data_IF_002209191383
#
_entry.id   IF_002209191383
#
_cell.length_a   1.000
_cell.length_b   1.000
_cell.length_c   1.000
_cell.angle_alpha   90.00
_cell.angle_beta   90.00
_cell.angle_gamma   90.00
#
_symmetry.space_group_name_H-M   'P 1'
#
loop_
_entity.id
_entity.type
_entity.pdbx_description
1 polymer ?
#
# COMPACT_ATOMS: atom_id res chain seq x y z
N UNK A 1 -18.47 12.03 -14.41
CA UNK A 1 -17.36 10.70 -14.00
C UNK A 1 -17.36 10.42 -12.72
N UNK A 2 -17.09 9.45 -12.30
CA UNK A 2 -16.74 8.90 -11.07
C UNK A 2 -15.58 9.33 -10.41
N UNK A 3 -14.80 9.54 -9.72
CA UNK A 3 -13.22 10.14 -9.41
C UNK A 3 -13.22 8.77 -8.57
N UNK A 4 -12.23 7.56 -8.68
CA UNK A 4 -11.68 6.85 -8.20
C UNK A 4 -10.79 7.29 -7.02
N UNK A 5 -10.26 6.48 -5.66
CA UNK A 5 -9.17 6.37 -5.37
C UNK A 5 -8.32 5.64 -5.01
N UNK A 6 -7.67 5.62 -5.35
CA UNK A 6 -6.50 4.06 -4.56
C UNK A 6 -5.39 4.77 -3.94
N UNK A 7 -4.87 4.04 -3.03
CA UNK A 7 -4.11 3.78 -2.09
C UNK A 7 -3.02 3.47 -2.79
N UNK A 8 -1.64 4.11 -2.25
CA UNK A 8 -0.24 3.87 -2.59
C UNK A 8 0.57 3.79 -1.76
N UNK A 9 1.71 2.71 -1.62
CA UNK A 9 2.31 2.82 -0.60
C UNK A 9 3.94 2.27 -1.53
N UNK A 10 4.54 3.38 -0.75
CA UNK A 10 6.30 3.44 -1.59
C UNK A 10 6.88 2.66 -0.52
N UNK A 11 7.84 1.53 -1.16
CA UNK A 11 9.09 0.91 -0.08
C UNK A 11 9.81 1.19 -0.73
N UNK A 12 10.91 1.86 -0.41
CA UNK A 12 12.52 1.87 -0.95
C UNK A 12 12.70 0.76 0.09
N UNK A 13 13.57 -0.30 -0.76
CA UNK A 13 14.35 -1.74 -0.15
C UNK A 13 15.94 -1.35 -0.61
N UNK A 14 16.64 -2.07 0.17
CA UNK A 14 18.00 -1.99 0.49
C UNK A 14 18.48 -3.15 -0.22
N UNK A 15 17.54 -4.51 -0.25
CA UNK A 15 18.04 -5.44 -0.94
C UNK A 15 16.54 -5.95 -1.30
N UNK A 16 16.95 -6.96 -2.27
CA UNK A 16 16.03 -8.43 -2.61
C UNK A 16 15.15 -8.62 -1.84
N UNK A 17 16.28 -8.97 -0.71
CA UNK A 17 15.68 -9.59 0.62
C UNK A 17 14.04 -9.06 1.19
N UNK A 18 14.86 -7.80 1.48
CA UNK A 18 13.85 -6.82 1.96
C UNK A 18 12.77 -6.11 1.24
N UNK A 19 12.85 -6.29 0.08
CA UNK A 19 11.75 -6.21 -0.99
C UNK A 19 11.21 -7.35 -0.91
N UNK A 20 11.11 -8.71 -0.72
CA UNK A 20 10.54 -10.04 -0.40
C UNK A 20 9.59 -9.81 1.02
N UNK A 21 10.03 -9.53 2.00
CA UNK A 21 10.01 -9.19 3.24
C UNK A 21 8.61 -7.97 3.52
N UNK A 22 9.20 -6.86 2.61
CA UNK A 22 8.49 -6.19 2.47
C UNK A 22 6.72 -6.65 1.70
N UNK A 23 7.06 -7.47 0.50
CA UNK A 23 5.78 -7.52 -0.05
C UNK A 23 5.20 -8.39 0.65
N UNK A 24 5.73 -9.51 1.71
CA UNK A 24 4.87 -10.22 2.22
C UNK A 24 4.18 -10.01 3.32
N UNK A 25 5.07 -9.02 4.03
CA UNK A 25 4.24 -8.40 4.75
C UNK A 25 2.92 -7.03 4.96
N UNK A 26 2.78 -6.98 3.26
CA UNK A 26 1.88 -6.38 3.19
C UNK A 26 0.82 -7.11 2.39
N UNK A 27 0.87 -7.98 1.90
CA UNK A 27 0.27 -9.27 1.28
C UNK A 27 -0.37 -10.05 2.68
N UNK A 28 0.11 -9.94 3.62
CA UNK A 28 -0.41 -10.53 4.77
C UNK A 28 -1.49 -9.80 5.23
N UNK A 29 -1.77 -8.23 5.21
CA UNK A 29 -2.18 -7.42 5.64
C UNK A 29 -3.63 -7.16 4.71
N UNK A 30 -2.93 -7.18 3.80
CA UNK A 30 -4.34 -6.45 2.56
C UNK A 30 -4.49 -7.72 1.67
N UNK A 31 -4.49 -8.75 2.05
CA UNK A 31 -4.80 -9.77 0.79
C UNK A 31 -6.12 -9.22 0.00
N UNK A 32 -6.69 -9.60 1.02
CA UNK A 32 -8.68 -9.37 0.62
C UNK A 32 -8.55 -8.03 0.00
N UNK A 33 -8.15 -7.19 -0.02
CA UNK A 33 -8.06 -5.84 -0.74
C UNK A 33 -7.61 -6.25 -2.49
N UNK A 34 -6.86 -6.96 -2.65
CA UNK A 34 -6.54 -7.33 -4.19
C UNK A 34 -5.37 -6.09 -4.49
N UNK A 35 -4.25 -6.08 -3.50
CA UNK A 35 -2.99 -5.32 -3.41
C UNK A 35 -2.14 -5.51 -5.28
N UNK A 36 -1.97 -4.30 -6.15
CA UNK A 36 -0.92 -4.92 -7.19
C UNK A 36 0.37 -4.43 -6.91
N UNK A 37 1.05 -5.09 -7.21
CA UNK A 37 2.93 -5.02 -7.08
C UNK A 37 3.03 -5.08 -7.91
N UNK A 38 4.41 -3.56 -7.97
CA UNK A 38 4.87 -3.16 -8.82
C UNK A 38 6.80 -3.02 -8.24
N UNK A 39 8.05 -3.77 -8.80
CA UNK A 39 9.26 -3.12 -8.42
C UNK A 39 9.70 -2.34 -9.67
N UNK A 40 10.25 -1.54 -8.94
CA UNK A 40 11.46 -0.72 -10.23
C UNK A 40 12.33 -0.17 -9.32
N UNK A 41 13.54 -0.38 -9.58
CA UNK A 41 15.08 -0.05 -8.83
C UNK A 41 14.68 -0.03 -7.48
N UNK A 42 14.77 -1.69 -6.68
CA UNK A 42 14.79 -1.48 -5.84
C UNK A 42 13.72 -0.88 -5.11
N UNK A 43 12.46 -0.61 -5.87
CA UNK A 43 11.26 0.16 -5.11
C UNK A 43 9.82 -0.41 -5.21
N UNK A 44 10.02 -1.11 -4.04
CA UNK A 44 8.23 -1.77 -4.19
C UNK A 44 7.12 -0.78 -3.94
N UNK A 45 6.04 -0.65 -4.98
CA UNK A 45 5.02 0.07 -4.99
C UNK A 45 3.96 -1.11 -5.14
N UNK A 46 3.11 -0.26 -3.77
CA UNK A 46 1.74 -1.22 -3.94
C UNK A 46 0.56 -0.56 -4.05
N UNK A 47 -0.32 -0.76 -5.17
CA UNK A 47 -1.38 0.13 -5.58
C UNK A 47 -2.60 -0.97 -4.77
N UNK A 48 -3.39 -0.29 -4.07
CA UNK A 48 -5.14 -0.91 -3.55
C UNK A 48 -6.47 -0.60 -4.32
N UNK A 49 -6.36 -1.36 -5.24
CA UNK A 49 -7.55 -0.75 -5.90
C UNK A 49 -8.31 -0.02 -5.17
N UNK A 50 -9.85 0.94 -5.89
CA UNK A 50 -10.75 1.37 -4.83
C UNK A 50 -11.57 0.66 -4.19
N UNK A 51 -11.41 0.89 -3.46
CA UNK A 51 -12.85 0.63 -2.03
C UNK A 51 -14.24 1.06 -2.13
N UNK A 52 -14.80 0.13 -2.01
CA UNK A 52 -16.89 0.44 -1.77
C UNK A 52 -16.52 1.92 -0.77
N UNK A 53 -16.91 3.00 -1.34
CA UNK A 53 -17.06 3.75 -0.62
C UNK A 53 -18.25 4.29 0.46
N UNK A 54 -19.09 2.72 0.00
CA UNK A 54 -20.59 3.09 0.80
C UNK A 54 -19.56 2.54 2.47
N UNK A 55 -18.50 1.70 2.38
CA UNK A 55 -18.04 0.95 3.60
C UNK A 55 -16.90 2.07 4.19
N UNK A 56 -16.04 2.70 3.30
CA UNK A 56 -15.13 3.74 3.92
C UNK A 56 -15.04 4.59 3.06
N UNK A 57 -14.18 5.64 3.75
CA UNK A 57 -13.86 7.11 3.10
C UNK A 57 -12.58 6.95 2.77
N UNK A 58 -12.11 7.85 1.71
CA UNK A 58 -10.96 7.49 1.13
C UNK A 58 -9.76 7.64 2.15
N UNK A 59 -9.71 9.32 2.63
CA UNK A 59 -8.81 9.58 3.81
C UNK A 59 -9.13 8.28 4.65
N UNK A 60 -9.85 8.14 5.49
CA UNK A 60 -10.22 6.66 6.44
C UNK A 60 -9.44 5.61 5.93
N UNK A 61 -10.10 5.00 4.88
CA UNK A 61 -9.26 3.90 4.18
C UNK A 61 -7.52 3.87 4.19
N UNK A 62 -7.09 5.13 3.55
CA UNK A 62 -5.91 5.14 3.88
C UNK A 62 -5.03 5.48 5.41
N UNK A 63 -5.83 6.23 5.87
CA UNK A 63 -4.80 5.85 7.11
C UNK A 63 -4.98 4.33 7.67
N UNK A 64 -5.88 3.66 7.70
CA UNK A 64 -6.37 2.48 8.40
C UNK A 64 -4.84 1.16 8.16
N UNK A 65 -4.63 1.70 6.49
CA UNK A 65 -3.90 0.92 5.90
C UNK A 65 -2.30 1.36 6.82
N UNK A 66 -2.30 2.76 6.20
CA UNK A 66 -0.90 3.12 6.98
C UNK A 66 -0.64 2.55 8.13
N UNK A 67 -1.47 2.57 9.58
CA UNK A 67 -1.44 1.82 10.79
C UNK A 67 -2.18 0.18 10.64
N UNK A 68 -2.02 -0.49 9.81
CA UNK A 68 -2.04 -1.91 9.50
C UNK A 68 -0.98 -2.27 9.23
N UNK A 69 0.09 -1.70 8.22
CA UNK A 69 1.10 -2.04 8.01
C UNK A 69 2.15 -1.50 8.50
N UNK A 70 2.67 -0.44 8.96
CA UNK A 70 3.20 0.14 9.76
C UNK A 70 3.62 -0.98 11.27
N UNK A 71 2.84 -1.95 11.54
CA UNK A 71 3.09 -2.81 12.37
C UNK A 71 4.00 -3.81 11.86
N UNK A 72 3.95 -4.02 10.45
CA UNK A 72 5.07 -5.23 10.13
C UNK A 72 6.07 -4.82 9.43
N UNK A 73 5.84 -3.25 9.28
CA UNK A 73 7.26 -2.47 8.33
C UNK A 73 8.32 -1.49 9.24
N UNK A 74 8.25 -2.43 10.21
CA UNK A 74 9.42 -2.00 11.41
C UNK A 74 10.57 -2.05 10.86
N UNK A 75 11.26 -2.34 10.15
CA UNK A 75 12.29 -2.57 9.28
C UNK A 75 12.57 -1.90 8.19
N UNK A 76 11.70 -0.98 7.67
CA UNK A 76 11.95 0.37 6.86
C UNK A 76 11.03 1.41 7.29
N UNK A 77 12.05 2.77 7.53
CA UNK A 77 11.37 3.93 8.02
C UNK A 77 10.81 4.43 6.50
N UNK A 78 11.18 4.26 5.42
CA UNK A 78 11.23 5.35 4.66
C UNK A 78 10.12 5.29 3.87
N UNK A 79 9.31 4.13 4.22
CA UNK A 79 7.90 3.67 3.41
C UNK A 79 6.98 4.78 3.51
N UNK A 80 5.98 4.89 2.22
CA UNK A 80 5.45 5.91 2.47
C UNK A 80 3.62 5.29 1.95
N UNK A 81 2.51 6.02 2.62
CA UNK A 81 1.43 5.82 2.22
C UNK A 81 0.31 6.82 2.13
N UNK A 82 -0.18 7.11 0.73
CA UNK A 82 -0.69 8.44 0.04
C UNK A 82 -1.77 7.60 -0.46
N UNK A 83 -3.00 8.44 -0.91
CA UNK A 83 -4.15 8.59 -1.24
C UNK A 83 -4.30 9.44 -2.60
N UNK A 84 -4.39 8.40 -3.76
CA UNK A 84 -4.13 8.98 -5.42
C UNK A 84 -5.53 9.01 -5.81
N UNK A 85 -6.06 9.93 -6.67
CA UNK A 85 -7.33 9.52 -7.29
C UNK A 85 -6.78 9.52 -8.64
N UNK A 86 -7.28 8.94 -9.36
CA UNK A 86 -7.85 8.55 -10.90
C UNK A 86 -9.01 8.74 -11.02
N UNK A 87 -9.07 10.16 -11.90
CA UNK A 87 -10.06 10.64 -13.00
C UNK A 87 -10.48 9.61 -14.43
#
# INVERSE_FOLDING_TARGET
MKNQNVVKIVIPCKSAEEMLKAKEAVLFHLETLNPEFQAVNNTLTVTVPPLDPKLFYPDEACDIIRQTIAQSLTFNHEWTCTLHTIN
#
